data_IF_369670651070
#
_entry.id   IF_369670651070
#
_cell.length_a   1.000
_cell.length_b   1.000
_cell.length_c   1.000
_cell.angle_alpha   90.00
_cell.angle_beta   90.00
_cell.angle_gamma   90.00
#
_symmetry.space_group_name_H-M   'P 1'
#
loop_
_entity.id
_entity.type
_entity.pdbx_description
1 polymer ?
#
# COMPACT_ATOMS: atom_id res chain seq x y z
N UNK A 1 -59.04 -48.17 6.55
CA UNK A 1 -58.55 -46.80 7.34
C UNK A 1 -56.86 -46.84 8.02
N UNK A 2 -56.49 -46.18 7.38
CA UNK A 2 -55.75 -45.02 7.13
C UNK A 2 -54.30 -44.88 7.68
N UNK A 3 -53.59 -44.41 6.88
CA UNK A 3 -52.98 -42.83 6.70
C UNK A 3 -52.17 -42.80 7.81
N UNK A 4 -50.81 -42.25 8.16
CA UNK A 4 -50.26 -41.49 6.94
C UNK A 4 -48.47 -41.57 7.48
N UNK A 5 -47.81 -41.15 6.26
CA UNK A 5 -45.95 -40.69 6.20
C UNK A 5 -46.38 -39.43 7.31
N UNK A 6 -44.88 -38.54 6.64
CA UNK A 6 -44.12 -39.19 7.86
C UNK A 6 -44.18 -37.52 8.73
N UNK A 7 -42.69 -36.78 9.62
CA UNK A 7 -41.80 -35.66 9.59
C UNK A 7 -40.65 -35.94 10.90
N UNK A 8 -39.74 -35.13 10.49
CA UNK A 8 -38.68 -34.80 11.50
C UNK A 8 -37.24 -35.54 11.60
N UNK A 9 -36.30 -35.43 10.81
CA UNK A 9 -35.59 -34.09 10.84
C UNK A 9 -34.37 -33.73 11.29
N UNK A 10 -33.04 -34.20 10.73
CA UNK A 10 -31.80 -33.93 11.83
C UNK A 10 -30.54 -34.63 10.86
N UNK A 11 -30.95 -33.93 9.37
CA UNK A 11 -29.42 -33.42 8.77
C UNK A 11 -28.16 -32.84 9.47
N UNK A 12 -27.31 -33.38 10.09
CA UNK A 12 -25.99 -32.71 10.27
C UNK A 12 -25.65 -31.57 9.04
N UNK A 13 -26.01 -30.61 9.57
CA UNK A 13 -25.75 -29.33 8.67
C UNK A 13 -24.07 -29.19 8.55
N UNK A 14 -23.41 -29.57 7.60
CA UNK A 14 -21.97 -29.64 7.10
C UNK A 14 -21.43 -28.39 7.43
N UNK A 15 -21.55 -27.18 8.17
CA UNK A 15 -20.90 -25.99 7.43
C UNK A 15 -19.69 -26.11 6.70
N UNK A 16 -20.01 -25.31 5.63
CA UNK A 16 -19.20 -25.54 4.47
C UNK A 16 -17.99 -24.05 5.08
N UNK A 17 -17.09 -24.85 5.77
CA UNK A 17 -15.77 -24.00 5.97
C UNK A 17 -15.32 -23.32 4.69
N UNK A 18 -15.51 -22.02 4.83
CA UNK A 18 -15.00 -20.64 4.09
C UNK A 18 -13.85 -21.17 3.38
N UNK A 19 -13.37 -21.71 2.60
CA UNK A 19 -11.89 -22.01 2.23
C UNK A 19 -11.73 -20.13 1.92
N UNK A 20 -10.73 -19.86 2.36
CA UNK A 20 -9.63 -18.60 2.27
C UNK A 20 -9.28 -18.92 0.72
N UNK A 21 -9.72 -18.03 -0.05
CA UNK A 21 -9.44 -17.46 -1.38
C UNK A 21 -7.87 -17.51 -1.55
N UNK A 22 -6.87 -18.82 -1.89
CA UNK A 22 -5.68 -18.40 -1.89
C UNK A 22 -5.47 -18.04 -3.63
N UNK A 23 -5.19 -16.58 -3.22
CA UNK A 23 -4.02 -16.20 -4.38
C UNK A 23 -4.92 -15.99 -5.97
N UNK A 24 -5.51 -15.54 -5.86
CA UNK A 24 -6.34 -14.77 -7.00
C UNK A 24 -5.44 -13.54 -7.68
N UNK A 25 -5.21 -13.66 -8.88
CA UNK A 25 -4.57 -12.31 -9.71
C UNK A 25 -4.98 -11.31 -9.67
N UNK A 26 -4.33 -9.77 -9.74
CA UNK A 26 -5.34 -8.83 -10.25
C UNK A 26 -4.28 -7.89 -11.18
N UNK A 27 -5.00 -7.70 -11.86
CA UNK A 27 -4.48 -6.45 -12.65
C UNK A 27 -3.84 -5.36 -12.28
N UNK A 28 -2.86 -4.63 -12.72
CA UNK A 28 -2.56 -3.29 -11.99
C UNK A 28 -3.76 -2.26 -12.84
N UNK A 29 -4.13 -2.51 -14.48
CA UNK A 29 -4.55 -1.92 -15.14
C UNK A 29 -5.79 -2.10 -14.51
N UNK A 30 -6.68 -2.61 -13.97
CA UNK A 30 -7.98 -3.04 -13.35
C UNK A 30 -7.54 -1.61 -12.14
N UNK A 31 -6.50 -1.65 -11.22
CA UNK A 31 -6.53 -0.84 -9.85
C UNK A 31 -6.28 0.69 -10.21
N UNK A 32 -5.83 0.79 -11.50
CA UNK A 32 -6.07 2.13 -12.03
C UNK A 32 -7.15 2.77 -13.02
N UNK A 33 -7.85 1.85 -13.25
CA UNK A 33 -9.39 2.01 -13.81
C UNK A 33 -10.44 2.00 -12.53
N UNK A 34 -10.04 1.50 -11.35
CA UNK A 34 -10.49 1.58 -10.37
C UNK A 34 -10.42 3.05 -9.22
N UNK A 35 -9.23 3.48 -9.28
CA UNK A 35 -8.44 5.03 -9.31
C UNK A 35 -8.49 6.14 -10.11
N UNK A 36 -9.06 5.75 -11.23
CA UNK A 36 -9.70 7.02 -12.18
C UNK A 36 -10.74 7.11 -12.01
N UNK A 37 -11.62 6.35 -11.97
CA UNK A 37 -13.48 6.41 -11.93
C UNK A 37 -13.79 6.78 -10.54
N UNK A 38 -12.43 6.91 -9.76
CA UNK A 38 -12.97 7.25 -8.63
C UNK A 38 -12.83 9.13 -8.27
N UNK A 39 -13.15 9.40 -7.14
CA UNK A 39 -12.66 11.30 -7.05
C UNK A 39 -11.41 11.32 -7.27
N UNK A 40 -11.00 12.91 -7.72
CA UNK A 40 -9.57 12.73 -6.60
C UNK A 40 -9.80 13.85 -5.55
N UNK A 41 -9.10 13.11 -4.85
CA UNK A 41 -9.89 13.19 -3.29
C UNK A 41 -8.30 14.65 -2.91
N UNK A 42 -7.30 14.67 -3.44
CA UNK A 42 -5.97 15.30 -3.04
C UNK A 42 -5.86 16.41 -4.05
N UNK A 43 -7.32 17.47 -3.88
CA UNK A 43 -7.11 18.05 -4.77
C UNK A 43 -7.15 18.02 -6.23
N UNK A 44 -6.77 17.91 -7.31
CA UNK A 44 -6.74 17.65 -8.65
C UNK A 44 -5.78 16.29 -8.49
N UNK A 45 -5.66 15.53 -7.73
CA UNK A 45 -4.33 14.28 -7.36
C UNK A 45 -5.14 13.28 -6.99
N UNK A 46 -5.08 11.88 -7.63
CA UNK A 46 -5.86 11.02 -7.08
C UNK A 46 -4.21 10.29 -6.29
N UNK A 47 -4.16 9.71 -5.09
CA UNK A 47 -3.28 9.40 -4.44
C UNK A 47 -3.50 7.96 -4.10
N UNK A 48 -1.99 6.85 -4.59
CA UNK A 48 -2.37 5.59 -4.02
C UNK A 48 -1.32 5.59 -2.99
N UNK A 49 -1.53 5.07 -1.82
CA UNK A 49 -0.35 4.16 -0.94
C UNK A 49 -0.34 3.22 -0.91
N UNK A 50 1.12 2.97 -0.77
CA UNK A 50 1.45 1.36 -0.79
C UNK A 50 2.40 1.33 0.11
N UNK A 51 1.69 0.44 1.54
CA UNK A 51 2.39 0.49 2.81
C UNK A 51 2.19 -1.10 3.30
N UNK A 52 3.28 -1.03 4.66
CA UNK A 52 3.51 -2.61 4.40
C UNK A 52 5.43 -2.53 4.95
N UNK A 53 5.22 -3.87 5.85
CA UNK A 53 6.41 -3.92 6.39
C UNK A 53 7.72 -3.67 5.79
N UNK A 54 8.75 -3.35 6.48
CA UNK A 54 10.09 -3.00 5.50
C UNK A 54 10.34 -4.87 5.03
N UNK A 55 11.10 -4.70 3.44
CA UNK A 55 11.62 -5.91 2.89
C UNK A 55 10.32 -6.54 2.32
N UNK A 56 9.09 -6.29 2.04
CA UNK A 56 7.92 -6.79 1.64
C UNK A 56 7.73 -7.18 0.34
N UNK A 57 8.38 -5.54 -0.10
CA UNK A 57 8.13 -5.81 -2.16
C UNK A 57 7.12 -4.39 -2.26
N UNK A 58 7.20 -3.62 -1.43
CA UNK A 58 6.43 -2.38 -1.94
C UNK A 58 6.76 -1.76 -3.02
N UNK A 59 8.02 -1.45 -2.92
CA UNK A 59 9.07 -0.55 -4.05
C UNK A 59 8.68 -1.29 -5.56
N UNK A 60 8.84 -2.56 -5.29
CA UNK A 60 8.13 -3.24 -6.60
C UNK A 60 7.23 -3.29 -6.86
N UNK A 61 6.09 -3.19 -6.23
CA UNK A 61 4.51 -3.32 -6.21
C UNK A 61 4.43 -1.69 -6.41
N UNK A 62 4.93 -0.49 -6.59
CA UNK A 62 4.71 0.68 -6.22
C UNK A 62 5.32 1.07 -7.67
N UNK A 63 6.73 0.88 -8.17
CA UNK A 63 7.37 0.63 -9.75
C UNK A 63 6.53 -0.10 -10.39
N UNK A 64 5.99 -0.95 -10.49
CA UNK A 64 4.92 -1.76 -11.45
C UNK A 64 3.81 -0.74 -11.55
N UNK A 65 3.03 0.16 -10.53
CA UNK A 65 1.87 0.42 -10.52
C UNK A 65 2.56 1.79 -11.44
N UNK A 66 3.40 3.07 -10.99
CA UNK A 66 3.74 3.63 -11.97
C UNK A 66 4.17 3.23 -13.72
N UNK A 67 4.94 2.20 -13.61
CA UNK A 67 5.23 2.14 -14.86
C UNK A 67 4.10 1.58 -15.73
N UNK A 68 3.02 1.39 -15.30
CA UNK A 68 1.70 0.90 -15.78
C UNK A 68 0.77 2.50 -16.04
N UNK A 69 0.71 3.48 -15.15
CA UNK A 69 0.41 4.51 -15.33
C UNK A 69 0.82 5.20 -16.37
N UNK A 70 2.41 5.50 -16.45
CA UNK A 70 2.82 6.03 -17.06
C UNK A 70 2.78 6.01 -18.90
N UNK A 71 2.94 4.04 -19.13
CA UNK A 71 2.12 3.53 -19.80
C UNK A 71 1.02 3.80 -20.63
N UNK A 72 0.16 4.41 -19.45
CA UNK A 72 -1.41 5.45 -20.16
C UNK A 72 -1.59 6.38 -20.37
N UNK A 73 -0.25 7.30 -20.63
CA UNK A 73 -0.04 8.53 -20.40
C UNK A 73 -0.41 9.28 -19.44
N UNK A 74 -0.32 8.89 -17.57
CA UNK A 74 -1.11 9.61 -16.20
C UNK A 74 0.21 10.18 -16.34
N UNK A 75 -0.07 11.60 -15.78
CA UNK A 75 1.18 12.03 -15.22
C UNK A 75 1.39 11.66 -13.69
N UNK A 76 2.41 11.08 -13.24
CA UNK A 76 2.61 10.37 -12.57
C UNK A 76 4.07 10.70 -11.48
N UNK A 77 3.94 11.43 -10.59
CA UNK A 77 4.72 10.99 -9.42
C UNK A 77 5.03 10.04 -8.38
N UNK A 78 6.08 9.40 -8.39
CA UNK A 78 6.40 8.52 -6.59
C UNK A 78 7.28 9.31 -5.99
N UNK A 79 7.04 8.72 -4.57
CA UNK A 79 7.75 9.43 -3.08
C UNK A 79 7.98 7.65 -2.62
N UNK A 80 9.17 7.85 -2.40
CA UNK A 80 10.07 6.42 -1.79
C UNK A 80 9.71 7.34 -0.02
N UNK A 81 9.12 7.11 1.03
CA UNK A 81 9.17 7.13 2.17
C UNK A 81 10.03 7.10 3.00
N UNK A 82 11.63 6.24 2.23
CA UNK A 82 13.06 6.05 2.93
C UNK A 82 13.25 7.73 2.66
N UNK A 83 13.25 7.87 1.82
CA UNK A 83 13.46 10.00 1.25
C UNK A 83 13.13 10.55 2.84
N UNK A 84 12.50 10.21 3.34
CA UNK A 84 11.68 11.24 4.34
C UNK A 84 12.28 10.76 5.86
N UNK A 85 12.75 9.96 5.79
CA UNK A 85 12.92 9.48 7.32
C UNK A 85 14.55 10.12 8.01
N UNK A 86 14.83 10.75 8.41
CA UNK A 86 15.94 11.30 9.30
C UNK A 86 16.72 10.20 9.86
N UNK A 87 16.84 8.87 9.22
CA UNK A 87 17.39 7.41 9.86
C UNK A 87 16.41 6.82 10.13
N UNK A 88 17.07 5.74 10.55
CA UNK A 88 16.35 4.83 11.71
C UNK A 88 15.12 4.51 12.29
N UNK A 89 15.05 6.01 13.77
CA UNK A 89 13.80 6.31 14.04
C UNK A 89 12.88 7.50 13.53
N UNK A 90 12.83 8.10 12.16
CA UNK A 90 12.59 9.10 11.16
C UNK A 90 11.09 8.92 10.88
N UNK A 91 11.15 7.85 10.78
CA UNK A 91 10.19 7.75 10.50
C UNK A 91 8.35 8.35 10.51
N UNK A 92 7.48 8.19 11.82
CA UNK A 92 6.90 9.55 12.45
C UNK A 92 6.85 10.97 11.83
N UNK A 93 8.30 11.24 12.28
CA UNK A 93 8.44 12.49 11.72
C UNK A 93 8.30 12.28 9.95
N UNK A 94 8.92 11.66 9.42
CA UNK A 94 9.14 11.70 7.36
C UNK A 94 7.49 11.58 7.27
N UNK A 95 6.15 10.96 8.18
CA UNK A 95 4.90 10.98 7.44
C UNK A 95 4.72 12.50 7.87
N UNK A 96 4.71 12.99 8.89
CA UNK A 96 4.62 14.34 9.15
C UNK A 96 5.16 15.36 8.26
N UNK A 97 6.36 15.10 7.57
CA UNK A 97 6.87 15.88 6.50
C UNK A 97 5.64 15.57 5.31
N UNK A 98 5.75 14.50 4.91
CA UNK A 98 4.96 14.13 4.03
C UNK A 98 3.32 14.63 3.79
N UNK A 99 2.50 14.60 5.03
CA UNK A 99 1.36 15.41 5.05
C UNK A 99 1.24 16.65 4.95
N UNK A 100 2.59 18.05 5.63
CA UNK A 100 2.50 19.09 5.70
C UNK A 100 3.49 19.58 4.34
N UNK A 101 4.04 18.97 3.89
CA UNK A 101 4.47 19.97 2.97
C UNK A 101 4.28 18.95 1.25
N UNK A 102 4.03 18.14 1.48
CA UNK A 102 3.37 16.88 -0.05
C UNK A 102 1.97 17.00 -0.21
N UNK A 103 1.19 16.48 0.98
CA UNK A 103 -0.18 16.19 0.93
C UNK A 103 -0.66 17.52 0.85
N UNK A 104 -0.80 18.18 1.99
CA UNK A 104 -1.70 19.34 2.43
C UNK A 104 -1.27 20.35 1.36
N UNK A 105 0.29 20.51 0.93
CA UNK A 105 0.03 21.96 -0.30
C UNK A 105 -0.47 21.30 -1.56
N UNK A 106 -0.45 19.76 -2.18
CA UNK A 106 -0.81 19.60 -3.62
C UNK A 106 -2.70 19.68 -3.05
N UNK A 107 -3.47 19.33 -2.13
CA UNK A 107 -4.77 19.58 -1.29
C UNK A 107 -5.00 21.37 -2.10
N UNK A 108 -3.98 22.06 -1.22
CA UNK A 108 -4.33 23.29 -1.59
C UNK A 108 -4.11 24.00 -3.25
N UNK A 109 -3.77 23.43 -3.80
CA UNK A 109 -3.36 23.23 -5.51
C UNK A 109 -2.19 23.72 -5.39
N UNK A 110 -1.31 23.67 -4.87
CA UNK A 110 0.29 24.03 -4.61
C UNK A 110 1.24 23.32 -5.27
N UNK A 111 1.93 22.66 -5.35
CA UNK A 111 3.34 22.52 -5.67
C UNK A 111 3.90 22.26 -4.03
N UNK A 112 3.88 20.47 -3.64
CA UNK A 112 4.38 19.72 -3.16
C UNK A 112 6.08 20.19 -2.92
N UNK A 113 6.36 19.36 -1.67
CA UNK A 113 8.17 19.96 -1.66
C UNK A 113 8.64 18.95 -0.59
N UNK A 114 9.76 18.02 -0.74
CA UNK A 114 10.17 17.88 0.16
C UNK A 114 11.83 17.30 0.17
N UNK A 115 12.92 17.63 1.11
CA UNK A 115 13.95 17.32 0.77
C UNK A 115 14.70 15.89 1.41
N UNK A 116 15.63 15.27 0.03
CA UNK A 116 15.49 13.73 0.76
C UNK A 116 16.63 13.70 1.23
N UNK A 117 16.37 12.71 2.71
CA UNK A 117 17.30 12.05 3.39
C UNK A 117 18.47 11.37 2.74
N UNK A 118 19.58 11.32 2.74
CA UNK A 118 20.73 10.42 2.44
C UNK A 118 21.05 9.98 3.18
N UNK A 119 20.88 8.24 3.36
CA UNK A 119 21.82 7.53 4.96
C UNK A 119 22.55 7.57 4.61
N UNK A 120 23.77 7.58 3.54
CA UNK A 120 25.13 7.24 3.72
C UNK A 120 25.84 8.65 4.43
N UNK A 121 24.93 9.43 4.31
CA UNK A 121 25.83 10.79 4.70
C UNK A 121 25.17 11.48 5.84
N UNK A 122 24.21 10.29 6.21
CA UNK A 122 23.22 10.69 7.78
C UNK A 122 22.93 12.10 7.57
N UNK A 123 22.03 13.14 6.91
CA UNK A 123 21.78 14.31 6.56
C UNK A 123 20.63 14.36 5.63
N UNK A 124 20.02 15.39 5.20
CA UNK A 124 19.18 16.14 4.08
C UNK A 124 19.92 16.70 3.32
N UNK A 125 20.03 15.69 2.15
CA UNK A 125 20.23 16.37 0.60
C UNK A 125 19.80 17.45 0.00
N UNK A 126 19.16 17.17 -1.27
CA UNK A 126 18.39 18.30 -2.25
C UNK A 126 17.19 18.08 -2.03
N UNK A 127 16.48 19.51 -2.13
CA UNK A 127 15.18 19.68 -2.42
C UNK A 127 14.31 19.10 -3.63
N UNK A 128 12.94 18.43 -3.56
CA UNK A 128 12.37 18.15 -5.02
C UNK A 128 11.17 18.31 -4.82
N UNK A 129 10.57 18.80 -6.01
CA UNK A 129 9.04 19.47 -6.48
C UNK A 129 8.46 18.19 -6.76
N UNK A 130 7.20 18.66 -6.13
CA UNK A 130 5.91 17.67 -6.24
C UNK A 130 5.32 18.66 -7.39
N UNK A 131 4.89 18.88 -8.65
CA UNK A 131 4.11 19.36 -9.22
C UNK A 131 2.75 19.31 -9.00
N UNK A 132 1.74 20.78 -9.03
CA UNK A 132 0.51 20.51 -8.78
C UNK A 132 -0.27 19.94 -9.69
N UNK A 133 0.54 19.71 -11.54
CA UNK A 133 -0.14 19.22 -12.29
C UNK A 133 0.11 17.70 -12.38
N UNK A 134 0.60 16.64 -11.12
CA UNK A 134 0.36 15.27 -11.06
C UNK A 134 -1.05 15.07 -11.04
N UNK A 135 -1.54 13.86 -11.77
CA UNK A 135 -2.79 13.52 -11.66
C UNK A 135 -2.76 12.17 -10.72
N UNK A 136 -1.55 11.41 -10.97
CA UNK A 136 -1.77 10.07 -9.66
C UNK A 136 -0.29 10.44 -9.05
N UNK A 137 -0.24 10.66 -7.86
CA UNK A 137 0.56 10.53 -6.80
C UNK A 137 0.48 9.53 -5.78
N UNK A 138 2.00 8.02 -6.41
CA UNK A 138 2.18 7.28 -5.34
C UNK A 138 2.93 7.51 -4.27
N UNK A 139 2.70 7.27 -3.53
CA UNK A 139 3.73 6.89 -1.96
C UNK A 139 3.32 5.45 -1.55
N UNK A 140 5.44 5.10 -1.28
CA UNK A 140 5.45 3.77 -0.83
C UNK A 140 6.15 3.63 0.37
N UNK A 141 6.18 2.79 1.16
CA UNK A 141 6.85 3.01 2.34
C UNK A 141 6.06 2.58 3.62
N UNK A 142 6.66 2.19 4.38
CA UNK A 142 5.95 2.17 5.75
C UNK A 142 5.14 3.79 6.15
N UNK A 143 4.41 3.85 6.97
CA UNK A 143 3.82 4.94 7.02
C UNK A 143 3.06 5.64 5.99
N UNK A 144 3.20 5.35 5.07
CA UNK A 144 2.72 5.55 3.76
C UNK A 144 1.20 5.54 3.32
N UNK A 145 -0.04 4.74 4.34
CA UNK A 145 -1.39 4.38 4.65
C UNK A 145 -1.79 4.95 5.72
N UNK A 146 -0.61 6.22 6.31
CA UNK A 146 -1.12 6.45 8.40
C UNK A 146 -2.36 7.24 7.93
N UNK A 147 -3.28 6.89 9.16
CA UNK A 147 -4.67 7.29 9.35
C UNK A 147 -5.26 8.86 9.07
N UNK A 148 -4.30 9.12 9.29
CA UNK A 148 -4.28 11.27 8.79
C UNK A 148 -4.45 11.31 7.38
N UNK A 149 -3.47 10.53 6.40
CA UNK A 149 -4.00 10.69 5.13
C UNK A 149 -4.92 10.48 4.64
N UNK A 150 -5.90 9.40 5.25
CA UNK A 150 -7.20 8.79 4.98
C UNK A 150 -7.86 9.17 4.18
N UNK A 151 -8.40 10.74 4.06
CA UNK A 151 -9.00 11.55 3.56
C UNK A 151 -8.34 12.14 1.98
N UNK A 152 -7.14 12.04 1.90
CA UNK A 152 -6.67 12.02 0.66
C UNK A 152 -6.42 10.60 -0.52
N UNK A 153 -6.48 9.60 0.42
CA UNK A 153 -6.49 8.43 -0.36
C UNK A 153 -6.96 8.08 -1.13
N UNK A 154 -7.24 8.08 -2.14
CA UNK A 154 -7.31 7.06 -3.53
C UNK A 154 -7.80 6.06 -3.20
N UNK A 155 -6.92 4.97 -2.96
CA UNK A 155 -6.41 3.72 -2.79
C UNK A 155 -5.43 3.13 -1.80
N UNK A 156 -5.23 2.19 -1.10
CA UNK A 156 -4.35 1.91 0.22
C UNK A 156 -4.22 0.41 0.06
N UNK A 157 -2.58 0.18 -0.76
CA UNK A 157 -2.35 -1.20 -0.71
C UNK A 157 -1.69 -1.49 0.66
N UNK A 158 -1.69 -2.63 0.57
CA UNK A 158 -0.83 -3.28 2.19
C UNK A 158 0.29 -4.57 1.51
N UNK A 159 1.22 -4.41 1.48
CA UNK A 159 2.29 -5.26 0.62
C UNK A 159 2.98 -6.21 1.99
N UNK A 160 2.76 -8.01 2.20
CA UNK A 160 2.92 -8.34 3.20
C UNK A 160 3.48 -9.45 2.57
N UNK A 161 4.91 -10.43 3.29
CA UNK A 161 5.44 -11.50 3.36
C UNK A 161 5.70 -11.91 4.76
N UNK A 162 6.51 -12.90 4.83
CA UNK A 162 7.02 -13.49 5.95
C UNK A 162 8.02 -12.83 6.52
N UNK A 163 8.25 -12.76 8.08
CA UNK A 163 9.04 -12.20 9.13
C UNK A 163 10.51 -12.82 8.22
N UNK A 164 10.46 -13.65 8.02
CA UNK A 164 11.94 -14.87 7.62
C UNK A 164 12.54 -14.29 6.20
N UNK A 165 11.61 -13.93 4.96
CA UNK A 165 11.74 -13.47 3.85
C UNK A 165 12.05 -11.92 3.74
N UNK A 166 11.44 -11.09 4.65
CA UNK A 166 11.71 -9.94 4.45
C UNK A 166 12.76 -9.26 5.40
N UNK A 167 13.45 -10.01 6.43
CA UNK A 167 14.51 -9.82 7.28
C UNK A 167 15.61 -10.34 6.60
N UNK A 168 15.94 -11.67 5.37
CA UNK A 168 16.74 -12.26 4.77
C UNK A 168 16.79 -11.22 3.54
N UNK A 169 16.01 -10.62 2.85
CA UNK A 169 16.15 -9.61 1.89
C UNK A 169 16.97 -8.06 2.48
N UNK A 170 16.28 -7.56 3.96
CA UNK A 170 17.06 -6.84 4.51
C UNK A 170 18.11 -6.93 4.86
N UNK A 171 18.60 -8.19 4.92
CA UNK A 171 19.92 -8.30 5.34
C UNK A 171 21.10 -8.30 4.34
N UNK A 172 20.45 -8.76 3.15
CA UNK A 172 20.87 -9.23 1.71
C UNK A 172 21.37 -7.76 1.09
N UNK A 173 20.66 -6.63 1.43
CA UNK A 173 20.21 -5.70 0.91
C UNK A 173 21.38 -4.52 1.82
N UNK A 174 21.01 -4.52 2.86
CA UNK A 174 21.98 -3.45 3.85
C UNK A 174 23.15 -4.34 4.29
N UNK A 175 23.10 -5.42 4.60
CA UNK A 175 24.19 -6.00 5.35
C UNK A 175 24.15 -6.76 6.35
N UNK A 176 24.98 -7.70 6.67
CA UNK A 176 24.67 -8.28 8.24
C UNK A 176 24.75 -7.84 9.63
N UNK A 177 25.80 -6.27 9.45
CA UNK A 177 26.31 -5.71 10.37
C UNK A 177 25.14 -4.58 10.78
N UNK A 178 23.76 -4.60 10.28
CA UNK A 178 22.73 -3.91 10.12
C UNK A 178 21.60 -4.92 10.16
N UNK A 179 21.58 -6.01 11.27
CA UNK A 179 20.62 -6.99 11.57
C UNK A 179 20.03 -6.48 12.91
N UNK A 180 20.47 -5.84 13.54
CA UNK A 180 19.96 -5.47 15.45
C UNK A 180 19.08 -4.24 14.67
N UNK A 181 19.50 -3.23 14.03
CA UNK A 181 18.34 -2.13 13.46
C UNK A 181 17.58 -2.81 12.30
N UNK A 182 17.12 -3.69 11.82
CA UNK A 182 16.49 -4.27 11.00
C UNK A 182 15.64 -5.03 12.34
N UNK A 183 15.88 -5.32 13.16
CA UNK A 183 15.52 -6.48 14.42
C UNK A 183 14.71 -5.46 15.22
N UNK A 184 15.20 -4.32 15.02
CA UNK A 184 14.58 -3.28 16.00
C UNK A 184 13.53 -2.43 15.07
N UNK A 185 13.65 -2.35 13.71
CA UNK A 185 12.78 -1.79 13.05
C UNK A 185 11.27 -2.52 13.11
N UNK A 186 11.89 -3.68 12.66
CA UNK A 186 10.24 -4.35 12.60
C UNK A 186 9.98 -4.71 13.96
N UNK A 187 10.53 -4.39 15.37
CA UNK A 187 9.53 -4.58 16.14
C UNK A 187 8.99 -3.36 16.41
N UNK A 188 9.25 -2.16 16.14
CA UNK A 188 8.69 -0.63 15.61
C UNK A 188 7.67 -0.95 14.54
N UNK A 189 7.54 -0.73 13.51
CA UNK A 189 6.65 -1.21 12.69
C UNK A 189 5.48 -2.16 13.03
N UNK A 190 5.78 -3.43 13.59
CA UNK A 190 4.76 -4.27 14.14
C UNK A 190 3.55 -3.04 14.51
N UNK A 191 3.94 -2.58 16.40
CA UNK A 191 3.48 -2.00 16.92
C UNK A 191 3.27 -0.69 16.52
N UNK A 192 3.40 0.10 15.37
CA UNK A 192 3.05 1.29 14.73
C UNK A 192 1.57 0.47 13.72
N UNK A 193 1.93 -0.34 13.20
CA UNK A 193 0.66 -1.08 12.05
C UNK A 193 -0.31 -1.47 12.89
N UNK A 194 -0.52 -2.35 13.86
CA UNK A 194 -1.34 -2.15 14.94
C UNK A 194 -1.74 -0.99 15.80
N UNK A 195 -1.37 -0.11 15.80
CA UNK A 195 -2.29 1.02 16.38
C UNK A 195 -2.23 1.97 15.33
N UNK A 196 -1.88 2.04 13.65
CA UNK A 196 -3.08 2.61 12.60
C UNK A 196 -3.91 1.40 12.42
N UNK A 197 -3.97 0.42 12.52
CA UNK A 197 -4.71 -1.02 12.10
C UNK A 197 -4.44 -0.76 10.46
N UNK A 198 -3.67 -0.79 10.15
CA UNK A 198 -3.13 -0.47 8.30
C UNK A 198 -3.30 -1.18 7.69
N UNK A 199 -3.42 -2.80 8.10
CA UNK A 199 -3.52 -3.95 6.88
C UNK A 199 -5.08 -3.95 6.97
N UNK A 200 -5.84 -3.83 8.23
CA UNK A 200 -7.23 -3.91 8.11
C UNK A 200 -7.81 -3.06 7.56
N UNK A 201 -7.19 -1.44 7.37
CA UNK A 201 -7.77 -0.46 6.51
C UNK A 201 -7.23 -0.35 4.98
N UNK A 202 -6.49 -1.45 4.73
CA UNK A 202 -6.06 -1.63 3.18
C UNK A 202 -7.22 -1.53 2.19
N UNK A 203 -7.37 -1.42 1.12
CA UNK A 203 -8.38 -1.42 -0.06
C UNK A 203 -7.62 -2.87 -0.53
N UNK A 204 -6.35 -3.40 -0.87
CA UNK A 204 -5.98 -4.58 -1.19
C UNK A 204 -4.98 -5.08 -0.56
N UNK A 205 -4.96 -6.35 -0.42
CA UNK A 205 -3.81 -6.79 0.13
C UNK A 205 -3.00 -7.63 -0.79
N UNK A 206 -1.84 -7.54 -0.83
CA UNK A 206 -0.88 -7.90 -1.73
C UNK A 206 0.06 -9.06 -1.13
N UNK A 207 0.50 -10.05 -1.71
CA UNK A 207 1.36 -10.67 -1.33
C UNK A 207 2.27 -10.70 -2.27
N UNK A 208 3.58 -10.10 -1.29
CA UNK A 208 4.87 -9.54 -1.26
C UNK A 208 5.90 -10.98 -2.18
N UNK A 209 5.58 -12.17 -1.43
CA UNK A 209 6.25 -13.12 -2.65
C UNK A 209 5.43 -14.55 -2.77
N UNK A 210 4.83 -13.83 -3.96
CA UNK A 210 3.63 -14.92 -4.35
C UNK A 210 4.74 -16.41 -5.00
N UNK A 211 3.92 -17.28 -4.30
CA UNK A 211 4.24 -18.94 -5.30
C UNK A 211 2.97 -19.32 -6.49
N UNK A 212 2.33 -18.54 -6.30
CA UNK A 212 1.64 -18.64 -7.73
C UNK A 212 1.48 -18.26 -9.00
N UNK A 213 1.48 -18.84 -9.93
CA UNK A 213 1.58 -18.22 -11.36
C UNK A 213 0.82 -16.93 -12.10
N UNK A 214 1.60 -15.99 -12.38
CA UNK A 214 0.81 -14.91 -12.50
C UNK A 214 1.51 -14.27 -13.36
N UNK A 215 1.23 -13.08 -14.56
CA UNK A 215 2.15 -12.29 -14.96
C UNK A 215 2.64 -11.07 -14.17
N UNK A 216 3.81 -11.17 -13.85
CA UNK A 216 4.96 -10.41 -13.04
C UNK A 216 4.84 -8.52 -13.18
N UNK A 217 4.73 -8.47 -14.72
CA UNK A 217 5.01 -7.38 -15.33
C UNK A 217 3.31 -6.50 -15.38
N UNK A 218 2.04 -7.28 -15.30
CA UNK A 218 0.55 -7.14 -15.17
C UNK A 218 -0.08 -7.32 -14.40
N UNK A 219 0.47 -8.09 -13.26
CA UNK A 219 -0.54 -8.60 -11.83
C UNK A 219 0.01 -8.76 -10.91
N UNK A 220 -0.58 -8.58 -9.60
CA UNK A 220 -0.45 -8.59 -8.70
C UNK A 220 -1.25 -9.79 -8.10
N UNK A 221 -0.17 -10.70 -7.13
CA UNK A 221 -1.31 -11.65 -6.63
C UNK A 221 -1.24 -11.31 -5.05
N UNK A 222 -3.37 -11.00 -4.89
CA UNK A 222 -3.89 -10.25 -3.94
C UNK A 222 -3.85 -12.04 -2.77
N UNK A 223 -4.75 -11.23 -1.77
CA UNK A 223 -4.73 -12.01 -0.81
C UNK A 223 -6.06 -11.81 -0.07
N UNK A 224 -6.42 -10.67 -0.29
CA UNK A 224 -7.97 -9.62 -0.40
C UNK A 224 -7.89 -8.48 -1.44
N UNK A 225 -9.34 -8.38 -1.86
CA UNK A 225 -9.62 -7.07 -2.35
C UNK A 225 -10.97 -6.93 -1.99
N UNK A 226 -11.08 -5.66 -1.23
CA UNK A 226 -12.39 -4.69 -0.87
C UNK A 226 -12.13 -3.08 -1.23
N UNK A 227 -12.38 -2.68 -2.96
CA UNK A 227 -11.80 -1.66 -3.31
C UNK A 227 -13.12 -0.75 -2.94
N UNK A 228 -12.88 0.71 -2.84
CA UNK A 228 -14.02 1.42 -2.13
C UNK A 228 -15.07 1.49 -3.57
N UNK A 229 -16.47 1.63 -3.25
CA UNK A 229 -17.60 1.31 -4.23
C UNK A 229 -17.58 2.90 -5.12
N UNK A 230 -17.51 2.72 -6.09
CA UNK A 230 -17.64 3.63 -7.42
C UNK A 230 -18.91 4.68 -6.85
N UNK A 231 -18.69 6.01 -6.05
CA UNK A 231 -19.98 6.54 -6.48
C UNK A 231 -20.46 6.77 -7.33
N UNK A 232 -21.21 5.94 -8.20
CA UNK A 232 -22.06 6.38 -9.64
C UNK A 232 -23.15 7.07 -9.16
N UNK A 233 -22.79 8.73 -8.95
CA UNK A 233 -23.79 9.60 -8.69
C UNK A 233 -23.09 10.90 -9.45
N UNK A 234 -23.80 11.36 -10.24
CA UNK A 234 -24.46 12.65 -11.03
C UNK A 234 -22.59 13.40 -11.08
N UNK A 235 -22.79 13.29 -13.23
CA UNK A 235 -23.93 14.08 -13.64
C UNK A 235 -23.23 13.53 -15.26
#
# INVERSE_FOLDING_TARGET
>A
MESTDPDRGGGAGKVPSTAADHGSSLTIDSLLDSVQTGPARLGRTRLIGVDGPAGSGKTTVAALLQARAEARDLNTYLIHMDDLYDGWSGAERGFALLRDHVLQRLSDGREGRYRRYDWYAGAYAELHVVPNTVELLIVEGVTACDRDAAHWQSLRLWVETTNEIRLDRGIERDGEALRDHWLDWMRWERDHFAEQNTRARAHVIVDGAPSVPHDPALELVTKSVALPPHDSAAS
#
